data_IF_140513364029
#
_entry.id   IF_140513364029
#
_cell.length_a   1.000
_cell.length_b   1.000
_cell.length_c   1.000
_cell.angle_alpha   90.00
_cell.angle_beta   90.00
_cell.angle_gamma   90.00
#
_symmetry.space_group_name_H-M   'P 1'
#
loop_
_entity.id
_entity.type
_entity.pdbx_description
1 polymer ?
#
# COMPACT_ATOMS: atom_id res chain seq x y z
N UNK A 1 -6.25 -2.77 14.67
CA UNK A 1 -6.65 -2.88 12.46
C UNK A 1 -5.63 -2.32 11.87
N UNK A 2 -4.82 -2.16 11.47
CA UNK A 2 -4.17 -0.84 10.69
C UNK A 2 -4.90 -0.62 9.56
N UNK A 3 -4.54 1.18 9.21
CA UNK A 3 -5.75 1.66 8.27
C UNK A 3 -4.77 1.99 8.24
N UNK A 4 -3.93 2.35 7.43
CA UNK A 4 -3.13 3.77 6.89
C UNK A 4 -3.97 4.68 6.38
N UNK A 5 -3.71 5.93 7.28
CA UNK A 5 -5.20 7.23 7.11
C UNK A 5 -4.91 8.38 6.15
N UNK A 6 -5.30 8.55 5.37
CA UNK A 6 -4.53 9.59 3.94
C UNK A 6 -4.09 10.39 4.76
N UNK A 7 -4.34 11.33 6.06
CA UNK A 7 -3.79 12.23 6.63
C UNK A 7 -2.21 11.54 7.05
N UNK A 8 -1.51 10.64 7.20
CA UNK A 8 -0.64 10.46 7.33
C UNK A 8 0.57 9.70 5.69
N UNK A 9 -0.61 9.51 5.29
CA UNK A 9 0.74 8.97 3.76
C UNK A 9 0.52 10.29 3.04
N UNK A 10 0.03 11.68 3.18
CA UNK A 10 -0.08 12.89 2.95
C UNK A 10 0.79 13.57 3.49
N UNK A 11 1.34 13.13 4.88
CA UNK A 11 2.50 14.06 5.46
C UNK A 11 4.23 13.00 4.46
N UNK A 12 4.33 11.86 4.13
CA UNK A 12 5.54 11.22 3.75
C UNK A 12 5.90 12.25 2.58
N UNK A 13 6.86 12.23 2.21
CA UNK A 13 7.46 12.34 0.69
C UNK A 13 7.77 11.75 -0.18
N UNK A 14 7.10 12.16 -1.94
CA UNK A 14 7.14 11.03 -2.90
C UNK A 14 8.19 10.41 -2.84
N UNK A 15 9.07 10.77 -2.45
CA UNK A 15 10.64 9.25 -2.41
C UNK A 15 9.94 8.27 -1.27
N UNK A 16 9.56 8.61 -0.12
CA UNK A 16 9.17 7.62 0.70
C UNK A 16 7.95 6.75 0.43
N UNK A 17 7.00 7.45 -0.13
CA UNK A 17 5.78 6.98 -0.84
C UNK A 17 6.15 5.66 -1.74
N UNK A 18 7.15 6.20 -2.95
CA UNK A 18 7.66 5.25 -3.47
C UNK A 18 8.46 3.99 -3.23
N UNK A 19 8.53 4.21 -2.15
CA UNK A 19 9.46 2.70 -1.30
C UNK A 19 8.93 1.93 -0.55
N UNK A 20 8.08 2.96 0.47
CA UNK A 20 6.80 2.08 0.61
C UNK A 20 5.48 1.62 -0.16
N UNK A 21 5.11 1.99 -0.79
CA UNK A 21 4.46 1.45 -2.15
C UNK A 21 5.21 0.00 -2.92
N UNK A 22 7.09 0.21 -2.91
CA UNK A 22 6.97 -1.06 -3.28
C UNK A 22 7.31 -2.47 -2.54
N UNK A 23 7.38 -1.72 -0.90
CA UNK A 23 7.54 -3.04 0.15
C UNK A 23 6.14 -3.16 0.43
N UNK A 24 4.61 -2.90 0.12
CA UNK A 24 3.78 -2.90 0.07
C UNK A 24 2.74 -3.88 -0.86
N UNK A 25 3.91 -4.22 -1.83
CA UNK A 25 3.65 -4.52 -3.34
C UNK A 25 4.13 -6.30 -2.84
N UNK A 26 5.23 -6.12 -2.28
CA UNK A 26 6.16 -7.65 -1.89
C UNK A 26 5.27 -8.51 -0.71
N UNK A 27 4.68 -7.17 0.28
CA UNK A 27 3.95 -8.10 1.64
C UNK A 27 2.93 -8.38 0.74
N UNK A 28 2.18 -8.04 0.11
CA UNK A 28 0.98 -8.69 -0.78
C UNK A 28 1.30 -9.50 -1.60
N UNK A 29 2.46 -9.99 -2.59
CA UNK A 29 2.80 -10.87 -3.05
C UNK A 29 3.17 -12.15 -2.58
N UNK A 30 3.71 -11.63 -1.15
CA UNK A 30 3.75 -12.58 -0.07
C UNK A 30 3.03 -13.46 0.37
N UNK A 31 2.10 -12.51 1.03
CA UNK A 31 0.56 -12.95 1.93
C UNK A 31 -0.24 -13.66 0.45
N UNK A 32 -0.23 -13.61 -0.72
CA UNK A 32 -0.79 -13.92 -1.81
C UNK A 32 -0.84 -15.51 -1.67
N UNK A 33 0.54 -15.41 -1.53
CA UNK A 33 1.42 -16.92 -1.43
C UNK A 33 0.94 -17.85 -0.54
N UNK A 34 0.91 -17.29 0.82
CA UNK A 34 0.93 -17.96 1.79
C UNK A 34 -0.74 -18.62 2.15
N UNK A 35 -1.82 -17.49 1.64
CA UNK A 35 -3.18 -18.16 1.00
C UNK A 35 -3.04 -18.97 0.63
N UNK A 36 -2.23 -18.66 -0.84
CA UNK A 36 -2.29 -20.20 -1.82
C UNK A 36 -2.19 -21.48 -0.74
N UNK A 37 -0.70 -21.29 -0.79
CA UNK A 37 0.13 -22.45 0.13
C UNK A 37 -0.95 -22.71 1.78
N UNK A 38 -2.32 -22.14 1.85
CA UNK A 38 -2.85 -22.71 3.09
C UNK A 38 -2.14 -22.22 4.49
N UNK A 39 -0.67 -21.88 4.38
CA UNK A 39 -0.19 -21.22 5.69
C UNK A 39 -1.12 -19.89 6.37
N UNK A 40 -1.88 -19.52 5.40
CA UNK A 40 -2.81 -18.43 6.35
C UNK A 40 -4.25 -18.62 5.78
N UNK A 41 -5.35 -18.77 6.68
CA UNK A 41 -6.68 -17.87 6.49
C UNK A 41 -7.04 -17.13 6.23
N UNK A 42 -5.72 -15.80 6.99
CA UNK A 42 -6.63 -14.32 7.40
C UNK A 42 -6.33 -13.49 5.86
N UNK A 43 -7.51 -13.47 4.99
CA UNK A 43 -8.05 -12.98 3.66
C UNK A 43 -8.17 -11.39 4.00
N UNK A 44 -8.55 -10.94 5.38
CA UNK A 44 -9.03 -9.51 5.75
C UNK A 44 -7.60 -8.92 5.46
N UNK A 45 -6.30 -9.41 6.04
CA UNK A 45 -5.35 -8.76 5.59
C UNK A 45 -4.95 -8.15 4.68
N UNK A 46 -5.03 -9.06 4.04
CA UNK A 46 -4.53 -9.05 2.31
C UNK A 46 -5.56 -7.83 1.66
N UNK A 47 -7.17 -8.37 1.73
CA UNK A 47 -7.64 -6.79 1.98
C UNK A 47 -7.43 -5.44 1.87
N UNK A 48 -6.97 -5.48 3.37
CA UNK A 48 -6.67 -4.07 3.78
C UNK A 48 -5.49 -3.69 3.54
N UNK A 49 -4.38 -4.41 3.22
CA UNK A 49 -3.15 -4.00 2.46
C UNK A 49 -3.16 -3.81 0.98
N UNK A 50 -4.31 -4.36 0.41
CA UNK A 50 -4.78 -3.84 -0.90
C UNK A 50 -5.15 -2.13 -0.63
N UNK A 51 -5.97 -2.21 -0.07
CA UNK A 51 -6.87 -0.89 -0.29
C UNK A 51 -5.86 -0.14 0.31
N UNK A 52 -4.77 0.31 1.30
CA UNK A 52 -3.50 0.91 1.77
C UNK A 52 -2.39 1.26 0.91
N UNK A 53 -2.52 0.34 -0.15
CA UNK A 53 -1.61 0.56 -1.55
C UNK A 53 -2.26 1.57 -2.46
N UNK A 54 -3.42 0.93 -2.58
CA UNK A 54 -4.48 2.00 -3.67
C UNK A 54 -4.77 3.18 -2.85
N UNK A 55 -4.66 3.28 -2.00
CA UNK A 55 -4.48 4.73 -0.85
C UNK A 55 -3.07 5.69 -1.54
N UNK A 56 -2.11 5.18 -1.26
CA UNK A 56 -0.83 5.29 -1.64
C UNK A 56 -0.74 5.73 -2.58
N UNK A 57 -0.62 4.72 -3.49
CA UNK A 57 -0.70 5.23 -4.96
C UNK A 57 -1.54 6.36 -5.86
N UNK A 58 -2.78 6.42 -5.12
CA UNK A 58 -3.48 7.55 -5.52
C UNK A 58 -3.05 9.04 -4.83
N UNK A 59 -2.61 9.43 -3.78
CA UNK A 59 -1.58 10.41 -3.32
C UNK A 59 0.03 10.55 -3.62
N UNK A 60 0.68 9.34 -4.15
CA UNK A 60 1.58 9.45 -5.47
C UNK A 60 0.97 9.91 -6.55
N UNK A 61 0.31 9.77 -7.33
CA UNK A 61 -0.15 10.46 -8.56
C UNK A 61 -1.10 11.29 -8.62
N UNK A 62 -1.53 11.76 -7.11
CA UNK A 62 -1.50 13.49 -7.14
C UNK A 62 -0.50 14.29 -7.03
N UNK A 63 0.13 13.77 -6.36
CA UNK A 63 1.79 15.01 -6.04
C UNK A 63 2.54 14.77 -7.22
N UNK A 64 2.78 13.82 -8.05
CA UNK A 64 3.04 13.69 -9.31
C UNK A 64 2.41 14.74 -10.55
N UNK A 65 1.23 15.19 -10.20
CA UNK A 65 0.08 15.96 -11.35
C UNK A 65 0.31 17.02 -10.85
N UNK A 66 0.80 17.72 -9.29
CA UNK A 66 1.18 18.50 -9.19
C UNK A 66 2.75 19.50 -9.39
N UNK A 67 3.41 18.12 -9.01
CA UNK A 67 4.75 18.24 -9.59
C UNK A 67 5.25 18.71 -11.11
N UNK A 68 3.94 18.50 -12.32
CA UNK A 68 3.93 18.78 -13.72
C UNK A 68 3.10 19.91 -13.88
N UNK A 69 2.47 19.93 -13.24
CA UNK A 69 1.52 21.94 -13.43
C UNK A 69 1.72 22.67 -12.92
#
# INVERSE_FOLDING_TARGET
>A
MYKMKIADIRKLKTSDLAVETTKLREEIAELRRRVHMGETTNVRVLRHKRKDLARMLTVLSEQLSKEAA
#
